data_IF_024568146247
#
_entry.id   IF_024568146247
#
_cell.length_a   1.000
_cell.length_b   1.000
_cell.length_c   1.000
_cell.angle_alpha   90.00
_cell.angle_beta   90.00
_cell.angle_gamma   90.00
#
_symmetry.space_group_name_H-M   'P 1'
#
loop_
_entity.id
_entity.type
_entity.pdbx_description
1 polymer ?
#
# COMPACT_ATOMS: atom_id res chain seq x y z
N UNK A 1 -8.08 21.25 -0.51
CA UNK A 1 -8.10 19.86 0.07
C UNK A 1 -8.22 18.33 -0.82
N UNK A 2 -7.12 17.89 -0.62
CA UNK A 2 -6.75 16.68 -1.70
C UNK A 2 -8.04 15.35 -1.86
N UNK A 3 -8.65 15.36 -2.90
CA UNK A 3 -9.46 14.24 -2.77
C UNK A 3 -9.05 12.89 -3.84
N UNK A 4 -9.95 12.09 -3.06
CA UNK A 4 -9.33 10.93 -3.80
C UNK A 4 -10.94 10.19 -4.87
N UNK A 5 -10.41 9.96 -5.89
CA UNK A 5 -11.42 9.10 -7.74
C UNK A 5 -10.76 8.38 -8.11
N UNK A 6 -11.64 7.32 -7.84
CA UNK A 6 -11.40 6.21 -8.82
C UNK A 6 -9.93 5.19 -8.26
N UNK A 7 -9.55 5.62 -7.07
CA UNK A 7 -8.41 5.22 -6.15
C UNK A 7 -7.39 6.26 -6.84
N UNK A 8 -7.20 7.33 -7.50
CA UNK A 8 -6.35 8.39 -7.54
C UNK A 8 -6.49 9.91 -6.73
N UNK A 9 -5.34 10.41 -6.46
CA UNK A 9 -5.54 11.68 -6.25
C UNK A 9 -5.88 12.53 -7.11
N UNK A 10 -6.70 13.57 -6.94
CA UNK A 10 -7.18 14.41 -8.18
C UNK A 10 -7.62 16.19 -7.50
N UNK A 11 -7.02 17.01 -8.06
CA UNK A 11 -7.31 18.25 -7.55
C UNK A 11 -8.35 18.65 -7.50
N UNK A 12 -9.22 19.89 -6.65
CA UNK A 12 -10.66 20.47 -6.57
C UNK A 12 -11.57 20.21 -7.90
N UNK A 13 -10.67 21.48 -9.11
CA UNK A 13 -11.29 21.34 -9.98
C UNK A 13 -12.40 19.86 -10.94
N UNK A 14 -11.08 18.96 -11.03
CA UNK A 14 -11.13 17.71 -11.32
C UNK A 14 -12.20 16.95 -10.70
N UNK A 15 -12.25 16.66 -9.17
CA UNK A 15 -13.05 16.53 -8.37
C UNK A 15 -14.12 16.67 -8.68
N UNK A 16 -14.46 18.26 -8.74
CA UNK A 16 -16.39 18.37 -8.91
C UNK A 16 -16.36 18.41 -10.13
N UNK A 17 -15.91 18.30 -11.21
CA UNK A 17 -16.59 17.84 -12.57
C UNK A 17 -16.16 16.50 -12.56
N UNK A 18 -15.73 15.39 -12.49
CA UNK A 18 -16.03 13.80 -12.16
C UNK A 18 -17.15 13.78 -11.40
N UNK A 19 -17.00 14.33 -10.07
CA UNK A 19 -18.35 13.93 -9.09
C UNK A 19 -19.59 14.21 -9.62
N UNK A 20 -20.03 15.25 -10.44
CA UNK A 20 -20.84 16.01 -10.86
C UNK A 20 -21.48 15.01 -12.06
N UNK A 21 -20.71 14.13 -12.49
CA UNK A 21 -21.47 13.10 -13.84
C UNK A 21 -22.06 11.88 -13.49
N UNK A 22 -22.98 11.26 -14.25
CA UNK A 22 -23.73 10.41 -13.99
C UNK A 22 -23.57 9.37 -15.00
N UNK A 23 -23.87 8.18 -14.42
CA UNK A 23 -23.07 7.07 -15.41
C UNK A 23 -24.16 6.40 -14.95
N UNK A 24 -24.67 5.75 -16.63
CA UNK A 24 -25.25 4.33 -17.42
C UNK A 24 -24.60 2.96 -16.87
N UNK A 25 -25.21 2.00 -15.84
CA UNK A 25 -24.52 1.17 -16.14
C UNK A 25 -25.18 0.17 -16.69
N UNK A 26 -26.80 0.14 -16.42
CA UNK A 26 -26.99 -1.17 -17.41
C UNK A 26 -28.68 -0.39 -17.63
N UNK A 27 -29.23 -0.79 -18.65
CA UNK A 27 -31.29 -0.33 -18.69
C UNK A 27 -31.69 0.23 -17.36
N UNK A 28 -31.46 -0.66 -16.62
CA UNK A 28 -32.10 -0.77 -15.22
C UNK A 28 -31.21 -0.04 -14.22
N UNK A 29 -29.85 0.43 -14.69
CA UNK A 29 -29.40 0.80 -13.81
C UNK A 29 -28.60 2.11 -13.95
N UNK A 30 -29.59 3.31 -14.15
CA UNK A 30 -29.04 4.89 -14.97
C UNK A 30 -28.97 5.94 -13.88
N UNK A 31 -28.04 6.71 -14.74
CA UNK A 31 -28.16 8.23 -13.55
C UNK A 31 -27.46 7.94 -12.35
N UNK A 32 -26.31 7.11 -12.39
CA UNK A 32 -25.29 7.01 -11.22
C UNK A 32 -24.34 7.62 -10.61
N UNK A 33 -24.28 8.07 -9.38
CA UNK A 33 -22.98 8.98 -8.77
C UNK A 33 -21.66 7.78 -8.84
N UNK A 34 -20.41 8.41 -9.58
CA UNK A 34 -19.37 8.03 -9.91
C UNK A 34 -19.12 6.98 -8.17
N UNK A 35 -19.37 7.05 -6.99
CA UNK A 35 -18.90 6.39 -5.71
C UNK A 35 -19.68 5.50 -5.77
N UNK A 36 -20.95 5.20 -6.60
CA UNK A 36 -21.53 4.11 -6.44
C UNK A 36 -21.24 3.19 -6.90
N UNK A 37 -20.77 3.43 -7.87
CA UNK A 37 -19.93 2.82 -9.46
C UNK A 37 -18.49 2.25 -9.16
N UNK A 38 -17.96 2.97 -8.38
CA UNK A 38 -16.63 2.73 -7.60
C UNK A 38 -16.80 1.19 -6.45
N UNK A 39 -18.07 1.68 -5.60
CA UNK A 39 -18.21 0.65 -4.65
C UNK A 39 -18.66 -0.67 -5.40
N UNK A 40 -19.55 -0.31 -6.23
CA UNK A 40 -20.18 -1.82 -6.94
C UNK A 40 -18.89 -2.23 -7.94
N UNK A 41 -17.94 -1.60 -8.46
CA UNK A 41 -16.32 -2.30 -9.21
C UNK A 41 -15.95 -3.30 -8.48
N UNK A 42 -16.09 -3.40 -7.28
CA UNK A 42 -14.75 -3.76 -6.11
C UNK A 42 -15.70 -4.78 -5.18
N UNK A 43 -17.44 -4.63 -4.96
CA UNK A 43 -17.99 -5.31 -4.28
C UNK A 43 -18.52 -6.42 -4.19
N UNK A 44 -18.38 -7.62 -3.16
CA UNK A 44 -18.67 -8.76 -3.32
C UNK A 44 -20.19 -9.00 -3.71
N UNK A 45 -21.07 -8.21 -3.16
CA UNK A 45 -22.49 -8.42 -3.13
C UNK A 45 -22.77 -7.86 -4.74
N UNK A 46 -22.35 -7.16 -5.42
CA UNK A 46 -22.07 -7.58 -7.17
C UNK A 46 -21.67 -8.38 -7.84
N UNK A 47 -21.23 -9.26 -7.18
CA UNK A 47 -20.77 -10.41 -7.92
C UNK A 47 -21.97 -11.50 -8.41
N UNK A 48 -23.07 -11.32 -8.19
CA UNK A 48 -24.20 -11.59 -8.79
C UNK A 48 -24.89 -10.87 -10.06
N UNK A 49 -24.11 -10.15 -10.01
CA UNK A 49 -24.94 -9.33 -11.21
C UNK A 49 -23.02 -9.04 -12.24
N UNK A 50 -22.48 -10.58 -12.53
CA UNK A 50 -21.27 -9.96 -13.45
C UNK A 50 -20.96 -8.77 -14.35
N UNK A 51 -22.30 -8.81 -15.43
CA UNK A 51 -22.34 -7.59 -16.44
C UNK A 51 -22.38 -6.48 -15.59
N UNK A 52 -23.03 -6.05 -14.80
CA UNK A 52 -23.33 -4.70 -14.05
C UNK A 52 -21.51 -4.52 -13.56
N UNK A 53 -21.24 -5.40 -12.52
CA UNK A 53 -19.96 -5.31 -12.00
C UNK A 53 -18.74 -4.74 -12.97
N UNK A 54 -18.82 -5.78 -14.07
CA UNK A 54 -17.72 -5.61 -15.34
C UNK A 54 -17.80 -4.36 -15.83
N UNK A 55 -19.06 -3.79 -16.00
CA UNK A 55 -19.66 -2.29 -16.47
C UNK A 55 -18.61 -1.18 -15.90
N UNK A 56 -18.81 -1.76 -13.96
CA UNK A 56 -18.79 -0.58 -13.19
C UNK A 56 -17.48 -0.17 -13.27
N UNK A 57 -16.77 -1.55 -13.38
CA UNK A 57 -14.95 -1.68 -13.84
C UNK A 57 -14.64 -1.00 -15.20
N UNK A 58 -15.10 -1.22 -16.11
CA UNK A 58 -14.80 -0.38 -17.35
C UNK A 58 -15.06 1.18 -16.71
N UNK A 59 -16.06 1.91 -16.30
CA UNK A 59 -16.47 3.00 -16.09
C UNK A 59 -15.28 3.76 -15.20
N UNK A 60 -15.31 2.54 -14.10
CA UNK A 60 -13.54 2.57 -13.17
C UNK A 60 -12.52 3.48 -14.06
N UNK A 61 -12.46 2.29 -15.11
CA UNK A 61 -10.84 2.50 -15.74
C UNK A 61 -10.85 3.69 -16.85
N UNK A 62 -12.09 3.83 -17.43
CA UNK A 62 -12.31 5.08 -18.25
C UNK A 62 -12.08 6.49 -17.60
N UNK A 63 -12.76 6.37 -16.11
CA UNK A 63 -12.36 7.38 -15.72
C UNK A 63 -10.64 7.65 -15.18
N UNK A 64 -10.44 6.32 -14.71
CA UNK A 64 -8.77 6.60 -14.38
C UNK A 64 -8.27 7.45 -15.84
N UNK A 65 -8.37 6.65 -17.06
CA UNK A 65 -7.51 6.77 -17.88
C UNK A 65 -7.86 8.63 -18.39
N UNK A 66 -9.30 8.93 -18.15
CA UNK A 66 -9.41 10.31 -18.07
C UNK A 66 -8.92 11.06 -17.32
N UNK A 67 -8.64 10.90 -15.77
CA UNK A 67 -8.00 11.81 -15.00
C UNK A 67 -6.62 12.01 -15.58
N UNK A 68 -5.65 10.19 -16.04
CA UNK A 68 -4.58 10.58 -16.96
C UNK A 68 -4.11 11.41 -17.69
N UNK A 69 -5.56 11.69 -18.99
CA UNK A 69 -5.40 12.44 -19.88
C UNK A 69 -5.52 13.81 -19.82
N UNK A 70 -6.37 14.42 -18.29
CA UNK A 70 -6.32 15.48 -17.63
C UNK A 70 -5.18 16.02 -17.26
N UNK A 71 -4.57 14.52 -16.63
CA UNK A 71 -2.93 15.51 -15.89
C UNK A 71 -2.58 15.20 -16.98
N UNK A 72 -2.26 14.82 -18.43
CA UNK A 72 -1.54 14.70 -19.15
C UNK A 72 -1.48 15.70 -20.15
N UNK A 73 -2.54 16.00 -20.49
CA UNK A 73 -3.04 17.87 -21.31
C UNK A 73 -2.98 18.72 -20.81
N UNK A 74 -3.05 19.02 -19.56
CA UNK A 74 -2.89 20.48 -18.77
C UNK A 74 -1.55 20.65 -18.38
N UNK A 75 -0.22 20.85 -19.43
CA UNK A 75 1.07 21.25 -19.40
C UNK A 75 1.37 21.66 -17.69
N UNK A 76 2.26 21.65 -16.86
CA UNK A 76 3.08 21.52 -15.96
C UNK A 76 2.34 20.99 -14.41
N UNK A 77 2.07 19.75 -14.34
CA UNK A 77 1.28 19.04 -13.10
C UNK A 77 2.41 18.85 -11.81
N UNK A 78 2.47 19.32 -10.71
CA UNK A 78 2.69 18.94 -9.54
C UNK A 78 2.01 17.90 -8.77
N UNK A 79 1.62 16.63 -9.00
CA UNK A 79 0.87 15.58 -8.69
C UNK A 79 1.55 14.23 -9.41
N UNK A 80 1.44 13.20 -9.13
CA UNK A 80 1.75 11.74 -9.08
C UNK A 80 0.77 11.06 -10.00
N UNK A 81 0.83 10.53 -11.16
CA UNK A 81 0.17 9.84 -11.85
C UNK A 81 -0.45 8.48 -11.47
N UNK A 82 -0.15 8.00 -10.49
CA UNK A 82 -0.27 6.45 -9.73
C UNK A 82 -0.63 6.50 -8.38
N UNK A 83 -0.49 7.72 -7.48
CA UNK A 83 -0.72 7.89 -6.06
C UNK A 83 -2.22 7.37 -5.80
N UNK A 84 -2.49 5.98 -5.49
CA UNK A 84 -3.54 5.49 -4.23
C UNK A 84 -3.47 5.79 -2.86
N UNK A 85 -2.25 6.50 -2.64
CA UNK A 85 -2.31 6.79 -1.33
C UNK A 85 -1.69 8.25 -1.15
N UNK A 86 -1.95 9.24 -0.40
CA UNK A 86 -1.51 10.14 0.18
C UNK A 86 0.26 10.20 -0.22
N UNK A 87 0.65 9.16 1.01
CA UNK A 87 1.88 9.15 0.99
C UNK A 87 2.24 7.68 1.18
N UNK A 88 3.24 7.23 1.47
CA UNK A 88 3.79 5.84 1.91
C UNK A 88 3.49 4.78 2.73
N UNK A 89 2.60 5.65 3.44
CA UNK A 89 2.27 4.82 4.77
C UNK A 89 0.96 4.52 4.56
N UNK A 90 -0.08 4.37 3.53
CA UNK A 90 -1.45 3.80 3.27
C UNK A 90 -0.72 2.58 2.39
N UNK A 91 0.45 2.05 2.07
CA UNK A 91 0.49 1.03 1.91
C UNK A 91 1.17 0.08 2.95
N UNK A 92 1.26 0.34 4.24
CA UNK A 92 1.16 -0.10 5.37
C UNK A 92 0.19 -0.37 5.87
N UNK A 93 -0.47 0.62 5.87
CA UNK A 93 -2.28 0.25 6.09
C UNK A 93 -2.27 -0.67 5.69
N UNK A 94 -2.63 -0.64 3.97
CA UNK A 94 -3.40 -2.36 3.30
C UNK A 94 -2.61 -3.29 3.74
N UNK A 95 -1.18 -3.42 4.04
CA UNK A 95 -0.33 -4.37 4.83
C UNK A 95 -1.28 -4.96 6.11
N UNK A 96 -1.29 -3.89 6.46
CA UNK A 96 -1.71 -4.64 8.08
C UNK A 96 -3.19 -4.26 7.89
N UNK A 97 -4.13 -4.35 7.27
CA UNK A 97 -5.76 -5.14 7.06
C UNK A 97 -5.55 -6.27 6.36
N UNK A 98 -4.81 -6.52 5.55
CA UNK A 98 -4.45 -7.79 4.93
C UNK A 98 -4.04 -8.77 5.97
N UNK A 99 -3.09 -8.36 6.98
CA UNK A 99 -2.36 -9.43 8.04
C UNK A 99 -3.82 -9.37 9.12
N UNK A 100 -4.63 -8.24 9.49
CA UNK A 100 -5.61 -8.24 10.17
C UNK A 100 -6.92 -9.75 9.72
N UNK A 101 -7.05 -9.55 8.35
CA UNK A 101 -8.23 -10.04 8.05
C UNK A 101 -7.63 -12.06 7.81
N UNK A 102 -6.42 -12.48 7.41
CA UNK A 102 -5.95 -13.00 7.26
C UNK A 102 -5.58 -13.99 8.14
N UNK A 103 -5.28 -12.92 9.72
CA UNK A 103 -5.11 -13.53 11.03
C UNK A 103 -6.30 -14.08 11.88
N UNK A 104 -7.02 -13.06 11.51
CA UNK A 104 -8.76 -13.54 11.84
C UNK A 104 -9.21 -14.86 11.17
N UNK A 105 -8.81 -14.92 10.30
CA UNK A 105 -9.00 -16.24 9.85
C UNK A 105 -7.97 -17.69 10.24
N UNK A 106 -7.08 -17.65 10.08
CA UNK A 106 -5.87 -18.43 10.73
C UNK A 106 -6.51 -18.52 12.50
N UNK A 107 -6.88 -17.45 13.29
CA UNK A 107 -7.32 -17.97 14.34
C UNK A 107 -8.40 -18.74 14.33
N UNK A 108 -9.27 -18.49 13.58
CA UNK A 108 -10.67 -19.32 13.48
C UNK A 108 -10.64 -20.59 13.53
N UNK A 109 -9.49 -20.87 12.54
CA UNK A 109 -8.55 -22.21 12.53
C UNK A 109 -8.16 -23.21 13.75
N UNK A 110 -6.94 -22.24 14.16
CA UNK A 110 -6.53 -22.64 15.32
C UNK A 110 -7.49 -23.31 16.49
N UNK A 111 -8.87 -22.18 16.92
CA UNK A 111 -9.66 -22.54 17.71
C UNK A 111 -10.39 -24.41 17.46
N UNK A 112 -10.58 -24.66 16.06
CA UNK A 112 -10.66 -26.12 15.72
C UNK A 112 -9.99 -26.87 16.31
N UNK A 113 -8.82 -26.56 15.89
CA UNK A 113 -7.66 -27.62 16.27
C UNK A 113 -7.32 -27.90 17.64
N UNK A 114 -7.64 -26.00 18.52
CA UNK A 114 -7.21 -26.80 20.21
C UNK A 114 -8.57 -27.34 20.62
N UNK A 115 -9.79 -27.19 20.20
CA UNK A 115 -11.00 -27.95 20.81
C UNK A 115 -10.73 -29.60 20.51
N UNK A 116 -10.52 -30.05 19.04
CA UNK A 116 -10.05 -31.18 18.90
C UNK A 116 -8.78 -31.80 19.84
N UNK A 117 -7.83 -31.04 19.86
CA UNK A 117 -7.01 -31.37 20.86
C UNK A 117 -7.11 -31.70 22.55
N UNK A 118 -7.85 -30.75 23.10
CA UNK A 118 -8.30 -30.35 24.34
C UNK A 118 -9.57 -32.19 24.43
N UNK A 119 -10.20 -32.50 23.36
CA UNK A 119 -10.99 -33.52 23.32
C UNK A 119 -10.17 -34.67 23.43
N UNK A 120 -9.17 -34.96 22.62
CA UNK A 120 -8.18 -35.85 22.74
C UNK A 120 -7.62 -35.80 24.32
N UNK A 121 -6.80 -35.09 24.77
CA UNK A 121 -6.42 -34.90 26.41
C UNK A 121 -7.18 -35.65 26.96
N UNK A 122 -8.96 -34.94 26.88
CA UNK A 122 -9.56 -35.74 27.91
C UNK A 122 -9.75 -37.24 28.20
N UNK A 123 -10.56 -37.72 26.72
CA UNK A 123 -10.32 -38.98 26.00
C UNK A 123 -9.39 -40.05 26.48
N UNK A 124 -7.64 -39.84 26.74
CA UNK A 124 -7.00 -40.36 26.60
C UNK A 124 -6.79 -40.38 27.95
N UNK A 125 -7.07 -39.57 29.16
CA UNK A 125 -7.38 -39.74 30.38
C UNK A 125 -8.40 -40.62 30.80
N UNK A 126 -9.35 -40.61 30.14
CA UNK A 126 -10.47 -41.23 30.57
C UNK A 126 -10.45 -42.83 31.00
N UNK A 127 -10.64 -43.36 31.90
CA UNK A 127 -10.27 -44.93 31.52
C UNK A 127 -11.45 -45.83 31.34
N UNK A 128 -12.95 -44.90 30.88
CA UNK A 128 -13.98 -45.65 30.60
C UNK A 128 -14.44 -45.59 29.21
N UNK A 129 -13.54 -45.32 28.44
CA UNK A 129 -13.12 -45.49 26.66
C UNK A 129 -12.54 -46.60 26.33
N UNK A 130 -13.23 -47.72 25.61
CA UNK A 130 -12.90 -48.64 24.57
C UNK A 130 -11.32 -48.04 23.72
N UNK A 131 -10.31 -49.05 24.04
CA UNK A 131 -8.90 -48.74 22.63
C UNK A 131 -9.59 -48.44 20.98
N UNK A 132 -10.59 -48.67 20.88
CA UNK A 132 -11.07 -48.66 19.47
C UNK A 132 -11.58 -46.83 19.99
N UNK A 133 -12.73 -46.51 20.98
CA UNK A 133 -12.81 -45.46 20.76
C UNK A 133 -11.77 -44.20 21.07
N UNK A 134 -10.67 -44.64 21.63
CA UNK A 134 -9.50 -43.85 21.53
C UNK A 134 -9.01 -43.92 20.51
N UNK A 135 -8.79 -44.70 19.71
CA UNK A 135 -8.29 -44.74 18.17
C UNK A 135 -8.74 -44.00 17.32
N UNK A 136 -10.54 -43.90 17.47
CA UNK A 136 -11.28 -42.94 16.60
C UNK A 136 -11.43 -41.26 17.14
N UNK A 137 -11.16 -41.00 18.31
CA UNK A 137 -10.98 -39.67 18.73
C UNK A 137 -8.99 -39.27 18.32
N UNK A 138 -8.56 -39.98 18.31
CA UNK A 138 -6.98 -40.37 17.60
C UNK A 138 -6.90 -39.58 16.05
N UNK A 139 -7.61 -40.70 15.88
CA UNK A 139 -7.95 -39.78 14.39
C UNK A 139 -8.51 -38.55 14.06
N UNK A 140 -9.41 -37.71 14.65
CA UNK A 140 -10.30 -37.22 14.69
C UNK A 140 -9.61 -35.72 14.96
N UNK A 141 -8.58 -35.84 15.73
CA UNK A 141 -7.73 -35.13 16.42
C UNK A 141 -6.42 -34.87 15.04
N UNK A 142 -6.21 -36.19 14.92
CA UNK A 142 -4.85 -36.11 13.83
C UNK A 142 -5.12 -35.62 12.43
N UNK A 143 -6.29 -35.90 11.76
CA UNK A 143 -7.15 -35.10 10.74
C UNK A 143 -7.35 -33.52 11.16
N UNK A 144 -7.58 -33.50 11.95
CA UNK A 144 -8.19 -31.60 12.38
C UNK A 144 -6.51 -31.27 12.48
N UNK A 145 -5.67 -31.15 12.87
CA UNK A 145 -4.40 -30.58 12.24
C UNK A 145 -4.13 -31.07 11.54
N UNK A 146 -3.95 -31.87 10.61
CA UNK A 146 -3.69 -32.02 8.94
C UNK A 146 -4.38 -30.82 8.36
N UNK A 147 -5.65 -30.92 8.70
CA UNK A 147 -7.03 -30.07 7.53
C UNK A 147 -5.98 -28.52 8.65
N UNK A 148 -5.94 -28.68 9.80
CA UNK A 148 -5.31 -27.20 9.86
C UNK A 148 -3.98 -26.68 8.78
N UNK A 149 -3.13 -27.52 8.84
CA UNK A 149 -1.70 -27.11 8.49
C UNK A 149 -2.00 -26.92 6.82
N UNK A 150 -2.91 -27.24 5.97
CA UNK A 150 -3.30 -27.21 4.97
C UNK A 150 -3.40 -25.91 4.77
N UNK A 151 -4.96 -25.84 5.27
CA UNK A 151 -5.44 -24.08 5.64
C UNK A 151 -4.64 -22.98 5.63
N UNK A 152 -3.53 -22.97 6.30
CA UNK A 152 -2.83 -22.14 7.02
C UNK A 152 -1.58 -21.93 6.14
N UNK A 153 -1.40 -23.00 4.94
CA UNK A 153 -0.38 -23.13 3.74
C UNK A 153 -1.65 -22.01 2.37
N UNK A 154 -2.47 -22.66 2.69
CA UNK A 154 -3.41 -21.58 1.88
C UNK A 154 -3.78 -20.43 2.08
N UNK A 155 -3.69 -20.35 3.33
CA UNK A 155 -3.55 -18.64 3.69
C UNK A 155 -2.62 -17.60 3.44
N UNK A 156 -1.26 -18.48 3.90
CA UNK A 156 -0.39 -17.72 3.47
C UNK A 156 0.07 -17.64 2.16
N UNK A 157 -0.72 -18.77 0.80
CA UNK A 157 -0.78 -18.27 -0.22
C UNK A 157 -1.69 -17.14 -0.98
N UNK A 158 -3.04 -17.09 0.10
CA UNK A 158 -3.90 -16.16 -0.80
C UNK A 158 -3.36 -14.72 -0.31
N UNK A 159 -2.54 -14.72 1.35
CA UNK A 159 -1.52 -13.21 1.94
C UNK A 159 -0.49 -13.11 1.05
N UNK A 160 0.35 -14.03 0.25
CA UNK A 160 1.37 -13.36 -0.39
C UNK A 160 0.94 -12.85 -1.82
N UNK A 161 -0.26 -13.71 -2.31
CA UNK A 161 -1.03 -12.54 -3.68
C UNK A 161 -1.36 -11.34 -3.66
N UNK A 162 -1.87 -11.41 -2.10
CA UNK A 162 -2.64 -10.01 -2.16
C UNK A 162 -1.22 -9.15 -1.52
N UNK A 163 -0.53 -9.17 -1.05
CA UNK A 163 0.67 -8.68 -0.19
C UNK A 163 1.73 -8.30 -1.72
N UNK A 164 1.97 -9.05 -2.81
CA UNK A 164 2.36 -8.55 -4.19
C UNK A 164 1.65 -7.55 -4.71
N UNK A 165 0.57 -7.82 -5.10
CA UNK A 165 -0.25 -6.43 -5.14
C UNK A 165 -0.53 -5.12 -4.87
N UNK A 166 0.08 -5.06 -3.30
CA UNK A 166 0.05 -3.68 -2.58
C UNK A 166 1.42 -3.63 -3.07
N UNK A 167 2.77 -4.54 -2.79
CA UNK A 167 3.72 -4.24 -3.15
C UNK A 167 4.38 -3.86 -4.82
N UNK A 168 3.62 -4.31 -5.83
CA UNK A 168 3.30 -3.93 -7.27
C UNK A 168 2.92 -2.52 -7.41
N UNK A 169 1.70 -1.75 -6.70
CA UNK A 169 1.55 -0.73 -6.32
C UNK A 169 2.28 0.43 -5.63
N UNK A 170 2.76 -0.28 -4.80
CA UNK A 170 3.75 0.54 -4.20
C UNK A 170 5.12 1.08 -5.27
N UNK A 171 5.65 -0.07 -5.76
CA UNK A 171 6.72 0.27 -6.72
C UNK A 171 6.30 1.05 -7.63
N UNK A 172 4.95 1.20 -8.35
CA UNK A 172 4.49 1.87 -9.23
C UNK A 172 4.40 3.63 -8.73
N UNK A 173 4.04 3.47 -7.54
CA UNK A 173 3.85 5.16 -7.19
C UNK A 173 5.79 5.04 -6.54
N UNK A 174 6.56 4.44 -6.00
CA UNK A 174 7.93 4.57 -6.33
C UNK A 174 8.32 5.20 -7.19
N UNK A 175 8.27 4.60 -8.84
CA UNK A 175 8.99 4.75 -9.52
C UNK A 175 8.21 6.47 -10.48
N UNK A 176 6.70 6.34 -10.19
CA UNK A 176 6.19 7.68 -10.64
C UNK A 176 6.62 9.01 -9.37
N UNK A 177 7.06 8.68 -8.58
CA UNK A 177 7.46 9.59 -7.40
C UNK A 177 8.82 9.81 -7.70
N UNK A 178 9.45 8.79 -7.45
CA UNK A 178 11.26 9.14 -7.92
C UNK A 178 11.22 9.09 -9.21
N UNK A 179 10.77 8.99 -10.17
CA UNK A 179 11.05 9.00 -11.20
C UNK A 179 11.71 10.35 -12.17
N UNK A 180 12.67 10.37 -12.67
CA UNK A 180 13.06 11.83 -13.62
C UNK A 180 11.62 12.35 -14.51
N UNK A 181 10.96 13.79 -14.01
CA UNK A 181 10.07 14.50 -14.82
C UNK A 181 10.47 15.91 -14.90
N UNK A 182 10.16 15.89 -16.30
CA UNK A 182 10.49 17.46 -16.64
C UNK A 182 9.45 18.02 -16.04
N UNK A 183 8.00 18.00 -16.12
CA UNK A 183 6.86 18.73 -15.87
C UNK A 183 7.31 18.78 -13.98
N UNK A 184 8.30 18.54 -13.49
CA UNK A 184 8.60 18.84 -12.14
C UNK A 184 9.48 19.98 -12.30
N UNK A 185 10.34 19.88 -12.96
CA UNK A 185 11.18 21.54 -13.23
C UNK A 185 10.37 22.69 -12.88
N UNK A 186 10.90 23.15 -12.12
CA UNK A 186 10.58 24.70 -11.60
C UNK A 186 11.79 25.67 -12.66
N UNK A 187 11.08 26.19 -13.43
CA UNK A 187 11.29 27.40 -14.60
C UNK A 187 11.97 28.61 -13.39
N UNK A 188 11.25 28.62 -12.54
CA UNK A 188 12.13 30.18 -11.92
C UNK A 188 13.55 30.18 -10.99
N UNK A 189 13.20 28.63 -10.36
CA UNK A 189 14.63 28.16 -10.27
C UNK A 189 15.94 27.75 -11.20
N UNK A 190 15.07 27.36 -12.34
CA UNK A 190 16.29 27.24 -13.25
C UNK A 190 16.64 28.46 -13.83
N UNK A 191 16.19 29.46 -14.18
CA UNK A 191 16.68 30.66 -14.07
C UNK A 191 18.03 31.24 -13.41
N UNK A 192 17.32 30.96 -12.04
CA UNK A 192 18.76 31.83 -10.97
C UNK A 192 19.98 30.34 -11.92
N UNK A 193 19.71 29.50 -11.95
CA UNK A 193 20.69 28.65 -11.97
C UNK A 193 21.38 28.95 -13.05
N UNK A 194 20.54 29.07 -14.30
CA UNK A 194 21.18 29.28 -15.25
C UNK A 194 21.99 30.48 -15.80
N UNK A 195 21.09 31.50 -14.91
CA UNK A 195 22.22 32.49 -14.57
C UNK A 195 23.27 32.66 -13.57
N UNK A 196 23.69 31.33 -13.12
CA UNK A 196 25.32 31.56 -12.50
C UNK A 196 24.98 32.08 -11.04
N UNK A 197 23.52 32.36 -10.70
CA UNK A 197 23.43 33.12 -9.16
C UNK A 197 24.53 32.86 -8.13
N UNK A 198 24.84 33.53 -7.49
CA UNK A 198 26.28 33.54 -6.88
C UNK A 198 25.31 33.44 -5.36
N UNK A 199 24.68 31.64 -4.88
CA UNK A 199 24.20 31.88 -3.57
C UNK A 199 25.37 31.60 -2.85
N UNK A 200 24.83 32.05 -1.24
CA UNK A 200 25.39 31.56 -0.22
C UNK A 200 24.78 29.78 0.13
N UNK A 201 25.86 29.65 0.90
CA UNK A 201 24.94 28.04 1.52
C UNK A 201 23.82 27.75 2.37
N UNK A 202 23.05 29.10 3.15
CA UNK A 202 22.10 29.43 3.52
C UNK A 202 20.69 29.51 2.75
N UNK A 203 21.13 30.29 1.49
CA UNK A 203 20.33 30.55 0.56
C UNK A 203 19.98 29.15 -0.50
N UNK A 204 20.76 28.20 -1.24
CA UNK A 204 21.01 27.17 -1.50
C UNK A 204 19.91 26.22 -0.55
N UNK A 205 19.87 26.40 0.67
CA UNK A 205 19.65 25.39 1.61
C UNK A 205 18.29 25.93 1.87
N UNK A 206 17.77 26.48 1.75
CA UNK A 206 16.74 27.31 1.83
C UNK A 206 15.91 27.23 0.39
N UNK A 207 16.30 27.45 -0.68
CA UNK A 207 16.23 26.87 -2.18
C UNK A 207 15.92 25.42 -2.22
N UNK A 208 16.66 24.73 -1.41
CA UNK A 208 16.42 23.32 -1.46
C UNK A 208 15.07 22.64 -0.71
N UNK A 209 15.11 22.94 0.24
CA UNK A 209 13.61 23.09 1.36
C UNK A 209 12.49 23.35 0.54
N UNK A 210 12.03 24.12 -0.04
CA UNK A 210 11.28 24.17 -0.49
C UNK A 210 10.90 22.28 -2.04
N UNK A 211 11.26 21.67 -1.78
CA UNK A 211 11.28 20.75 -3.31
C UNK A 211 11.41 19.34 -2.47
N UNK A 212 10.89 19.27 -1.17
CA UNK A 212 11.09 17.88 -0.62
C UNK A 212 10.08 16.73 -0.94
N UNK A 213 8.94 17.37 -1.64
CA UNK A 213 8.41 16.52 -2.61
C UNK A 213 8.83 16.48 -3.77
N UNK A 214 9.82 16.81 -4.43
CA UNK A 214 10.46 16.90 -5.84
C UNK A 214 11.76 16.83 -6.28
N UNK A 215 11.66 15.43 -6.07
CA UNK A 215 13.20 14.14 -5.99
C UNK A 215 13.82 14.68 -7.61
N UNK A 216 13.00 15.47 -8.67
CA UNK A 216 13.56 16.05 -10.05
C UNK A 216 14.59 16.75 -9.71
N UNK A 217 13.81 18.31 -9.05
CA UNK A 217 14.52 19.24 -9.22
C UNK A 217 15.31 18.90 -7.57
N UNK A 218 15.75 18.16 -6.07
CA UNK A 218 16.53 17.50 -5.59
C UNK A 218 17.96 17.15 -6.75
N UNK A 219 17.29 16.94 -7.55
CA UNK A 219 18.94 15.85 -8.35
C UNK A 219 19.65 17.08 -9.07
N UNK A 220 18.74 18.11 -9.63
CA UNK A 220 19.64 19.06 -10.55
C UNK A 220 19.74 19.94 -9.31
N UNK A 221 19.58 20.08 -8.58
CA UNK A 221 20.14 20.92 -7.02
C UNK A 221 21.57 20.61 -6.69
N UNK A 222 21.59 19.16 -6.87
CA UNK A 222 22.63 18.53 -5.96
C UNK A 222 23.75 18.67 -7.05
N UNK A 223 23.14 18.64 -8.92
CA UNK A 223 24.37 19.00 -9.80
C UNK A 223 24.83 20.18 -9.76
N UNK A 224 24.15 21.11 -9.92
CA UNK A 224 24.58 22.48 -9.92
C UNK A 224 25.43 22.75 -8.67
N UNK A 225 25.31 21.69 -7.29
CA UNK A 225 26.46 22.53 -6.39
C UNK A 225 27.78 21.84 -5.98
N UNK A 226 27.80 20.69 -7.01
CA UNK A 226 29.12 19.85 -7.49
C UNK A 226 29.73 20.71 -8.73
N UNK A 227 29.15 21.26 -9.43
CA UNK A 227 29.15 21.99 -10.53
C UNK A 227 30.33 23.10 -10.24
N UNK A 228 29.18 24.02 -8.57
CA UNK A 228 29.88 25.66 -8.34
C UNK A 228 30.82 25.09 -6.72
N UNK A 229 30.99 24.14 -6.38
CA UNK A 229 31.78 24.07 -5.16
C UNK A 229 31.03 24.54 -3.96
N UNK A 230 29.49 24.64 -3.91
CA UNK A 230 28.79 24.63 -3.07
C UNK A 230 28.82 23.76 -2.08
N UNK A 231 28.92 24.39 -0.65
CA UNK A 231 28.57 23.27 0.49
C UNK A 231 27.19 23.84 1.15
N UNK A 232 26.18 22.77 1.11
CA UNK A 232 24.96 22.80 1.28
C UNK A 232 24.93 21.25 2.31
N UNK A 233 24.51 21.22 3.42
CA UNK A 233 24.18 19.83 3.82
C UNK A 233 22.76 19.95 3.51
N UNK A 234 21.96 20.55 3.36
CA UNK A 234 20.62 20.34 2.92
C UNK A 234 20.20 19.47 1.84
N UNK A 235 21.06 19.92 0.92
CA UNK A 235 21.25 19.58 -0.45
C UNK A 235 21.51 17.91 -0.74
N UNK A 236 22.69 17.62 0.03
CA UNK A 236 23.48 16.61 0.62
C UNK A 236 22.61 15.24 0.79
N UNK A 237 21.65 15.82 1.98
CA UNK A 237 20.43 15.04 2.54
C UNK A 237 20.06 14.69 1.38
N UNK A 238 18.85 16.09 1.31
CA UNK A 238 17.42 15.46 0.39
C UNK A 238 18.38 14.48 -1.01
N UNK A 239 18.94 15.22 -1.51
CA UNK A 239 19.39 14.55 -2.97
C UNK A 239 19.93 12.96 -2.70
N UNK A 240 20.39 12.51 -1.26
CA UNK A 240 21.40 11.14 -0.90
C UNK A 240 19.65 10.41 -0.83
N UNK A 241 18.32 11.06 -0.58
CA UNK A 241 17.17 9.76 -0.43
C UNK A 241 16.34 10.13 -1.66
N UNK A 242 16.43 11.30 -2.62
CA UNK A 242 16.29 11.31 -3.58
C UNK A 242 16.91 10.20 -4.74
N UNK A 243 18.27 10.03 -4.41
CA UNK A 243 18.54 9.31 -5.56
C UNK A 243 18.70 7.53 -5.22
N UNK A 244 18.15 7.10 -3.59
CA UNK A 244 17.97 6.03 -3.70
C UNK A 244 16.81 5.36 -4.06
N UNK A 245 15.66 6.17 -4.89
CA UNK A 245 14.71 5.79 -5.15
C UNK A 245 13.84 5.01 -4.90
N UNK A 246 13.34 5.21 -3.29
CA UNK A 246 12.06 4.57 -2.92
C UNK A 246 13.19 3.30 -2.64
N UNK A 247 14.32 2.84 -2.35
CA UNK A 247 14.95 1.75 -1.80
C UNK A 247 14.51 1.49 -0.24
N UNK A 248 14.26 2.78 0.45
CA UNK A 248 14.19 2.42 2.29
C UNK A 248 12.71 1.69 2.04
N UNK A 249 11.82 2.70 0.78
CA UNK A 249 10.50 2.65 1.53
C UNK A 249 9.94 1.09 1.25
N UNK A 250 10.42 0.51 0.02
CA UNK A 250 10.34 -0.60 -0.09
C UNK A 250 11.20 -1.48 0.49
N UNK A 251 12.17 -1.96 1.36
CA UNK A 251 12.99 -2.13 2.56
C UNK A 251 12.10 -2.14 3.60
N UNK A 252 11.33 -0.76 3.81
CA UNK A 252 10.40 -1.01 4.95
C UNK A 252 9.15 -1.89 4.98
N UNK A 253 8.71 -2.33 3.76
CA UNK A 253 7.65 -2.50 3.55
C UNK A 253 7.97 -4.06 3.12
N UNK A 254 9.05 -4.71 2.70
CA UNK A 254 9.36 -6.07 2.37
C UNK A 254 9.57 -6.31 4.18
N UNK A 255 10.13 -5.60 5.18
CA UNK A 255 10.69 -6.28 6.40
C UNK A 255 9.27 -6.43 7.30
N UNK A 256 8.29 -5.63 6.84
CA UNK A 256 7.01 -6.03 7.95
C UNK A 256 6.22 -7.29 6.81
N UNK A 257 6.22 -7.57 5.50
CA UNK A 257 5.99 -8.15 4.76
C UNK A 257 6.23 -9.37 5.51
N UNK A 258 7.27 -9.82 5.20
CA UNK A 258 7.99 -11.03 6.25
C UNK A 258 7.48 -11.31 7.68
N UNK A 259 7.50 -10.09 8.15
CA UNK A 259 6.66 -10.35 9.87
C UNK A 259 5.69 -10.78 9.85
N UNK A 260 4.53 -10.50 8.92
CA UNK A 260 3.02 -10.37 8.75
C UNK A 260 3.15 -11.57 8.36
N UNK A 261 3.56 -12.25 7.24
CA UNK A 261 3.72 -14.02 7.00
C UNK A 261 3.72 -14.56 8.83
N UNK A 262 5.21 -14.14 9.20
CA UNK A 262 5.32 -15.00 10.41
C UNK A 262 4.64 -15.20 11.24
N UNK A 263 3.64 -13.83 11.53
CA UNK A 263 2.45 -13.87 12.59
C UNK A 263 1.19 -14.61 12.38
N UNK A 264 1.13 -15.04 10.73
CA UNK A 264 -0.23 -16.22 10.79
C UNK A 264 -0.22 -17.24 10.94
N UNK A 265 1.06 -17.44 10.71
CA UNK A 265 1.92 -18.76 11.06
C UNK A 265 1.82 -19.33 12.29
N UNK A 266 2.07 -18.11 13.54
CA UNK A 266 2.17 -18.39 14.42
C UNK A 266 1.39 -18.26 15.45
N UNK A 267 -0.32 -19.10 14.79
CA UNK A 267 -1.06 -18.94 15.49
C UNK A 267 -1.68 -20.32 16.41
N UNK A 268 -1.34 -19.89 17.88
CA UNK A 268 -1.39 -20.83 18.93
C UNK A 268 -1.64 -21.05 20.41
N UNK A 269 -1.38 -21.34 21.28
CA UNK A 269 -1.34 -20.95 22.39
C UNK A 269 -1.32 -19.76 23.42
N UNK A 270 -0.21 -19.46 22.59
CA UNK A 270 0.45 -17.94 23.04
C UNK A 270 1.21 -17.56 21.38
N UNK A 271 0.54 -16.55 20.70
CA UNK A 271 1.07 -16.06 19.38
C UNK A 271 2.06 -15.22 19.94
N UNK A 272 3.43 -15.31 19.46
CA UNK A 272 4.67 -14.20 19.82
C UNK A 272 4.75 -13.28 18.75
N UNK A 273 4.63 -13.53 17.41
CA UNK A 273 4.88 -12.78 16.36
C UNK A 273 3.84 -11.63 16.14
N UNK A 274 2.40 -11.59 16.77
CA UNK A 274 1.71 -10.28 16.34
C UNK A 274 2.04 -8.83 17.49
N UNK A 275 2.45 -9.13 18.29
CA UNK A 275 2.63 -8.19 19.31
C UNK A 275 3.96 -7.56 18.63
N UNK A 276 4.91 -8.26 17.84
CA UNK A 276 5.79 -7.86 17.19
C UNK A 276 5.26 -7.13 15.41
N UNK A 277 4.91 -7.72 15.21
CA UNK A 277 4.31 -7.28 13.91
C UNK A 277 3.13 -5.53 14.20
N UNK A 278 2.85 -5.26 15.15
CA UNK A 278 1.97 -4.73 16.13
C UNK A 278 3.00 -3.56 16.07
N UNK A 279 4.15 -3.54 17.00
CA UNK A 279 5.25 -2.57 16.93
C UNK A 279 6.48 -2.56 15.98
N UNK A 280 6.09 -3.01 15.23
CA UNK A 280 6.88 -2.85 13.75
C UNK A 280 6.34 -1.99 12.78
N UNK A 281 4.80 -2.34 12.91
CA UNK A 281 3.85 -1.39 11.75
C UNK A 281 4.11 0.01 12.04
N UNK A 282 4.14 0.66 13.59
CA UNK A 282 4.17 1.61 14.27
C UNK A 282 5.54 2.07 13.83
N UNK A 283 6.48 1.40 14.17
CA UNK A 283 7.42 1.92 13.34
C UNK A 283 8.10 1.96 12.18
N UNK A 284 7.31 1.20 11.78
CA UNK A 284 7.34 1.81 10.00
C UNK A 284 6.89 3.01 8.96
N UNK A 285 5.53 3.08 9.70
CA UNK A 285 5.01 4.55 9.71
C UNK A 285 5.74 5.75 10.29
N UNK A 286 6.31 5.55 11.66
CA UNK A 286 7.30 6.81 11.92
C UNK A 286 8.74 6.65 11.28
N UNK A 287 8.96 5.66 10.46
CA UNK A 287 10.31 5.62 9.65
C UNK A 287 10.01 6.20 8.42
N UNK A 288 9.05 5.97 7.66
CA UNK A 288 8.67 6.49 6.30
C UNK A 288 8.21 7.95 6.59
N UNK A 289 7.37 8.41 8.08
CA UNK A 289 7.57 9.75 8.32
C UNK A 289 8.21 10.49 8.78
N UNK A 290 9.73 10.08 8.38
CA UNK A 290 10.88 10.42 9.16
C UNK A 290 11.48 10.93 7.83
N UNK A 291 11.29 10.02 6.39
CA UNK A 291 12.00 10.44 5.55
C UNK A 291 12.02 11.70 4.83
N UNK A 292 12.85 12.69 4.57
CA UNK A 292 12.81 13.89 4.07
C UNK A 292 12.54 13.88 2.59
N UNK A 293 12.64 13.32 1.89
CA UNK A 293 11.98 13.17 1.02
C UNK A 293 10.59 12.19 0.52
N UNK A 294 9.83 13.34 0.47
CA UNK A 294 8.07 11.93 0.66
C UNK A 294 7.44 13.23 -0.19
N UNK A 295 6.36 12.63 -0.70
CA UNK A 295 4.58 12.91 -1.13
C UNK A 295 4.23 13.66 0.29
N UNK A 296 3.77 15.09 -0.33
CA UNK A 296 3.06 15.60 0.90
C UNK A 296 1.45 15.88 0.35
#
# INVERSE_FOLDING_TARGET
MNRILAGIVVDEELYEKLVARRYDVSPDWRNVPLETVEIAADSKDYAKYPEWQKKCREIVEQVKAEIKKYYSAKDGRKEYKTMRHQDFTGYVDDLRKIQEDMGNKAQSLCGTVEKARETWKRVTNDKSISELGRAEWKATYLRAEEDFKTAIADLHTEMNEALDKVQEQLQEHLDDFYGPNGSRIDDTTMKLLNAEFPFNEAEFDRLAGRYTDNPTMLRILDQYARAHELSSRMVVTLSYYAKQRGQKEMDYFKGLRELALMAIRDKGVIPSYQARFDEMVEKTIASLKAIPVRPM
#
